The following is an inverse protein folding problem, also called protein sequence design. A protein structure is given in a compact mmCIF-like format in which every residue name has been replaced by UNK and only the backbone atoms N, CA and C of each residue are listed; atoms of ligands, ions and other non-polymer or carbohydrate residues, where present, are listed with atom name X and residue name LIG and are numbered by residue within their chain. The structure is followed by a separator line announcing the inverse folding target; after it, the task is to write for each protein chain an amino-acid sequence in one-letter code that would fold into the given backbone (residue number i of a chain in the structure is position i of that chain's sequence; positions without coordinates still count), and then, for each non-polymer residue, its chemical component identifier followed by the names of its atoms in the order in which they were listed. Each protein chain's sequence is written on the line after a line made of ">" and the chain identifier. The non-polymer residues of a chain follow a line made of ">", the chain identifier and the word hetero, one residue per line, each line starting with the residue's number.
data_IF_379960622823
#
_entry.id   IF_379960622823
#
_cell.length_a   1.000
_cell.length_b   1.000
_cell.length_c   1.000
_cell.angle_alpha   90.00
_cell.angle_beta   90.00
_cell.angle_gamma   90.00
#
_symmetry.space_group_name_H-M   'P 1'
#
loop_
_entity.id
_entity.type
_entity.pdbx_description
1 polymer ?
#
# COMPACT_ATOMS: atom_id res chain seq x y z
N UNK A 1 12.19 -3.88 21.30
CA UNK A 1 13.39 -4.51 20.87
C UNK A 1 13.58 -6.07 21.20
N UNK A 2 13.39 -6.34 22.26
CA UNK A 2 14.01 -7.76 23.16
C UNK A 2 12.98 -9.08 22.40
N UNK A 3 11.99 -8.76 21.82
CA UNK A 3 11.12 -9.31 20.65
C UNK A 3 11.70 -9.74 19.73
N UNK A 4 12.69 -8.97 18.84
CA UNK A 4 12.74 -8.96 17.76
C UNK A 4 12.09 -7.76 17.07
N UNK A 5 10.73 -6.97 17.67
CA UNK A 5 10.01 -6.11 17.30
C UNK A 5 10.80 -4.33 17.27
N UNK A 6 10.39 -3.63 16.50
CA UNK A 6 10.80 -2.33 15.69
C UNK A 6 9.37 -1.25 16.59
N UNK A 7 10.00 -0.40 17.09
CA UNK A 7 8.92 0.95 17.92
C UNK A 7 8.47 2.03 16.74
N UNK A 8 7.88 2.13 16.29
CA UNK A 8 6.85 3.18 15.62
C UNK A 8 6.31 4.62 16.51
N UNK A 9 6.40 5.85 16.64
CA UNK A 9 6.10 6.94 17.26
C UNK A 9 4.87 7.51 15.92
N UNK A 10 4.33 8.54 16.54
CA UNK A 10 3.41 9.48 15.81
C UNK A 10 4.17 10.99 16.37
N UNK A 11 3.97 11.83 15.27
CA UNK A 11 4.17 13.34 15.49
C UNK A 11 3.21 14.04 14.15
N UNK A 12 3.55 15.24 14.15
CA UNK A 12 2.69 16.36 13.46
C UNK A 12 3.80 17.01 12.97
N UNK A 13 3.76 17.80 12.23
CA UNK A 13 4.98 18.82 11.54
C UNK A 13 4.15 20.12 11.64
N UNK A 14 2.92 20.53 12.24
CA UNK A 14 2.01 21.30 12.58
C UNK A 14 2.27 21.46 14.32
N UNK A 15 1.66 22.58 15.02
CA UNK A 15 1.79 22.89 15.80
C UNK A 15 0.71 22.17 17.17
N UNK A 16 -0.30 21.45 16.50
CA UNK A 16 -0.98 20.60 16.93
C UNK A 16 -1.12 18.97 16.35
N UNK A 17 -0.74 18.16 16.70
CA UNK A 17 -1.59 16.84 15.93
C UNK A 17 -3.00 17.28 15.53
N UNK A 18 -3.18 16.29 14.56
CA UNK A 18 -4.47 15.90 14.55
C UNK A 18 -5.59 15.85 15.34
N UNK A 19 -5.35 15.31 16.42
CA UNK A 19 -5.88 14.93 17.79
C UNK A 19 -6.03 16.40 18.61
N UNK A 20 -5.47 17.17 18.33
CA UNK A 20 -5.03 18.56 19.28
C UNK A 20 -4.07 18.34 20.59
N UNK A 21 -3.24 17.38 20.13
CA UNK A 21 -1.86 17.07 20.99
C UNK A 21 -0.75 18.05 20.66
N UNK A 22 0.19 18.39 21.21
CA UNK A 22 1.39 18.75 21.01
C UNK A 22 2.32 18.74 19.44
N UNK A 23 2.47 19.04 18.40
CA UNK A 23 2.96 18.63 17.05
C UNK A 23 4.54 19.06 17.46
N UNK A 24 5.45 18.85 16.58
CA UNK A 24 7.02 18.88 16.31
C UNK A 24 7.15 20.24 15.69
N UNK A 25 5.91 21.02 15.23
CA UNK A 25 6.51 22.27 14.57
C UNK A 25 7.50 23.54 15.77
N UNK A 26 8.61 23.62 15.18
CA UNK A 26 9.49 24.40 15.47
C UNK A 26 10.23 23.64 16.69
N UNK A 27 10.44 22.73 16.80
CA UNK A 27 10.96 21.30 18.01
C UNK A 27 11.53 20.57 17.29
N UNK A 28 11.60 19.93 16.27
CA UNK A 28 12.07 19.06 15.11
C UNK A 28 13.60 18.50 15.55
N UNK A 29 14.55 19.40 16.05
CA UNK A 29 16.02 18.90 16.31
C UNK A 29 15.63 18.22 18.13
N UNK A 30 14.91 19.13 18.74
CA UNK A 30 14.94 18.34 20.07
C UNK A 30 13.88 16.98 20.12
N UNK A 31 12.97 16.77 19.23
CA UNK A 31 11.95 15.76 19.48
C UNK A 31 12.54 14.63 18.88
N UNK A 32 13.55 14.57 17.49
CA UNK A 32 14.48 13.80 16.90
C UNK A 32 15.41 13.04 17.88
N UNK A 33 16.07 14.26 18.57
CA UNK A 33 17.13 13.89 19.58
C UNK A 33 15.99 12.47 21.15
N UNK A 34 14.74 13.23 21.18
CA UNK A 34 14.42 12.25 22.36
C UNK A 34 14.38 10.84 21.81
N UNK A 35 13.31 11.18 20.46
CA UNK A 35 12.90 10.44 19.61
C UNK A 35 14.29 9.09 19.45
N UNK A 36 15.05 9.41 19.15
CA UNK A 36 16.54 8.42 19.30
C UNK A 36 16.81 7.85 20.51
N UNK A 37 17.04 8.76 21.34
CA UNK A 37 17.32 8.35 22.95
C UNK A 37 15.90 7.52 23.21
N UNK A 38 14.78 6.88 22.83
CA UNK A 38 13.71 5.92 23.25
C UNK A 38 14.01 4.69 22.69
N UNK A 39 14.91 5.10 20.98
CA UNK A 39 14.66 3.94 21.00
C UNK A 39 13.66 3.78 19.35
N UNK A 40 13.44 4.88 19.09
CA UNK A 40 12.26 4.61 18.36
C UNK A 40 12.92 4.14 16.73
N UNK A 41 12.14 3.59 15.82
CA UNK A 41 12.82 2.83 14.78
C UNK A 41 12.07 3.49 13.60
N UNK A 42 10.84 4.20 13.99
CA UNK A 42 9.78 4.50 12.89
C UNK A 42 9.48 5.25 12.89
N UNK A 43 9.00 6.79 12.58
CA UNK A 43 8.26 8.23 12.49
C UNK A 43 7.23 8.50 11.35
N UNK A 44 5.91 7.89 12.09
CA UNK A 44 4.67 8.83 11.21
C UNK A 44 4.78 10.60 11.42
N UNK A 45 4.92 11.05 10.20
CA UNK A 45 4.54 12.59 10.63
C UNK A 45 3.33 13.35 9.84
N UNK A 46 2.49 14.10 10.89
CA UNK A 46 1.27 14.23 9.95
C UNK A 46 0.89 15.83 9.66
N UNK A 47 0.59 16.41 9.36
CA UNK A 47 0.21 17.55 8.53
C UNK A 47 -0.84 18.26 8.72
N UNK A 48 -1.44 18.54 10.36
CA UNK A 48 -2.39 19.00 10.66
C UNK A 48 -1.89 20.09 11.41
N UNK A 49 -2.68 21.72 11.61
CA UNK A 49 -2.67 22.73 11.80
C UNK A 49 -1.12 23.09 11.90
N UNK A 50 -1.59 23.09 10.04
CA UNK A 50 0.30 23.65 9.42
C UNK A 50 0.37 25.00 9.01
N UNK A 51 -0.65 25.65 9.22
CA UNK A 51 -0.92 26.79 8.08
C UNK A 51 -0.72 27.05 6.93
N UNK A 52 0.13 27.99 6.92
CA UNK A 52 0.75 28.53 5.49
C UNK A 52 2.00 27.70 5.42
N UNK A 53 2.42 26.72 5.80
CA UNK A 53 3.92 25.84 5.36
C UNK A 53 3.71 25.45 4.32
N UNK A 54 4.64 25.59 3.99
CA UNK A 54 5.39 24.24 2.40
C UNK A 54 5.60 22.97 3.24
N UNK A 55 5.33 22.46 2.28
CA UNK A 55 5.17 20.62 2.62
C UNK A 55 6.55 20.05 2.40
N UNK A 56 7.21 20.63 1.36
CA UNK A 56 8.35 19.90 1.16
C UNK A 56 9.85 20.12 2.59
N UNK A 57 9.69 21.79 2.27
CA UNK A 57 10.77 22.66 3.53
C UNK A 57 10.23 21.99 4.68
N UNK A 58 9.10 21.32 5.16
CA UNK A 58 8.89 21.46 6.69
C UNK A 58 9.64 19.75 6.81
N UNK A 59 9.05 18.95 6.02
CA UNK A 59 9.35 17.42 6.18
C UNK A 59 11.07 17.27 5.71
N UNK A 60 11.27 18.32 5.27
CA UNK A 60 12.99 18.14 5.13
C UNK A 60 13.69 18.68 6.35
N UNK A 61 12.63 19.58 7.25
CA UNK A 61 13.32 20.22 8.19
C UNK A 61 13.61 18.79 9.32
N UNK A 62 12.93 17.85 9.71
CA UNK A 62 12.03 17.14 10.47
C UNK A 62 12.79 15.42 9.48
N UNK A 63 13.32 15.86 8.31
CA UNK A 63 14.39 14.71 7.92
C UNK A 63 15.84 14.82 8.39
N UNK A 64 16.28 16.23 8.35
CA UNK A 64 17.76 16.50 8.57
C UNK A 64 17.99 16.38 10.51
N UNK A 65 16.63 16.91 11.22
CA UNK A 65 17.00 16.84 12.65
C UNK A 65 17.02 15.23 13.01
N UNK A 66 16.02 13.85 12.32
CA UNK A 66 16.43 12.16 12.06
C UNK A 66 17.52 12.39 12.17
N UNK A 67 18.29 12.94 11.20
CA UNK A 67 19.30 12.36 10.88
C UNK A 67 20.89 12.79 11.49
N UNK A 68 20.32 13.95 11.84
CA UNK A 68 21.44 14.33 13.19
C UNK A 68 21.04 14.20 14.68
N UNK A 69 20.01 13.38 14.89
CA UNK A 69 19.85 12.32 16.03
C UNK A 69 21.14 11.17 16.26
N UNK A 70 21.40 10.47 15.14
CA UNK A 70 22.58 9.60 15.10
C UNK A 70 21.80 8.45 14.82
N UNK A 71 20.40 8.21 14.76
CA UNK A 71 19.73 6.93 14.96
C UNK A 71 18.99 6.71 13.80
N UNK A 72 18.87 5.81 12.86
CA UNK A 72 18.16 5.33 11.56
C UNK A 72 16.98 5.00 12.09
N UNK A 73 15.90 6.43 11.60
CA UNK A 73 14.36 6.05 12.15
C UNK A 73 13.57 6.58 10.41
N UNK A 74 12.56 5.09 10.26
CA UNK A 74 12.51 5.00 9.01
C UNK A 74 11.27 6.25 8.96
N UNK A 75 10.95 7.35 8.02
CA UNK A 75 10.60 8.59 8.05
C UNK A 75 9.15 8.53 7.13
N UNK A 76 7.89 8.14 7.63
CA UNK A 76 6.99 8.30 6.72
C UNK A 76 6.15 9.86 7.24
N UNK A 77 6.38 10.51 5.51
CA UNK A 77 5.02 11.31 5.72
C UNK A 77 3.53 10.80 5.36
N UNK A 78 3.07 11.94 5.54
CA UNK A 78 1.41 11.65 5.70
C UNK A 78 0.78 13.14 6.11
N UNK A 79 1.14 13.74 4.38
CA UNK A 79 0.09 14.91 4.03
C UNK A 79 -0.68 14.70 2.91
N UNK A 80 -0.91 13.51 2.92
CA UNK A 80 -2.29 13.10 1.98
C UNK A 80 -2.42 12.75 0.84
N UNK A 81 -0.89 13.30 0.17
CA UNK A 81 -0.94 13.48 -1.68
C UNK A 81 -1.02 15.32 -1.52
N UNK A 82 -1.27 15.91 -1.01
CA UNK A 82 -1.84 17.09 -1.32
C UNK A 82 -0.94 17.66 -1.98
N UNK A 83 0.48 17.51 -2.27
CA UNK A 83 1.41 18.45 -2.60
C UNK A 83 2.12 17.14 -3.49
N UNK A 84 1.53 16.27 -3.95
CA UNK A 84 1.94 15.62 -4.44
C UNK A 84 3.33 14.70 -4.18
N UNK A 85 3.75 14.42 -2.97
CA UNK A 85 4.97 14.07 -2.09
C UNK A 85 5.63 12.74 -3.44
N UNK A 86 5.30 12.23 -4.29
CA UNK A 86 5.88 11.17 -5.11
C UNK A 86 6.73 11.93 -5.87
N UNK A 87 6.54 13.35 -6.22
CA UNK A 87 7.66 14.29 -6.90
C UNK A 87 8.51 14.90 -6.39
N UNK A 88 8.73 14.52 -4.65
CA UNK A 88 10.02 15.41 -3.96
C UNK A 88 10.64 14.48 -2.89
N UNK A 89 9.48 13.74 -2.55
CA UNK A 89 9.44 12.99 -0.77
C UNK A 89 10.75 12.06 -1.34
N UNK A 90 11.00 11.80 -2.54
CA UNK A 90 12.35 10.76 -2.59
C UNK A 90 13.14 10.83 -1.51
N UNK A 91 13.60 12.22 -1.86
CA UNK A 91 14.96 12.70 -1.36
C UNK A 91 14.65 12.76 0.40
N UNK A 92 13.21 13.11 0.78
CA UNK A 92 13.45 13.33 2.05
C UNK A 92 13.02 12.21 2.90
N UNK A 93 11.77 11.48 2.37
CA UNK A 93 10.91 9.95 3.76
C UNK A 93 11.24 9.18 2.62
N UNK A 94 11.08 7.78 3.60
CA UNK A 94 11.40 6.58 3.40
C UNK A 94 9.74 5.99 2.35
N UNK A 95 9.23 6.86 2.85
CA UNK A 95 7.26 6.50 2.23
C UNK A 95 6.48 7.76 2.54
N UNK A 96 5.97 7.89 1.64
CA UNK A 96 4.51 9.04 1.35
C UNK A 96 2.91 8.48 1.26
N UNK A 97 1.97 9.55 2.34
CA UNK A 97 0.47 9.14 2.00
C UNK A 97 0.76 9.62 0.57
N UNK A 98 -0.38 9.16 -0.47
CA UNK A 98 -0.42 9.61 -1.55
C UNK A 98 -2.08 10.04 -1.38
N UNK A 99 -2.87 9.39 -0.55
CA UNK A 99 -4.46 9.62 -0.50
C UNK A 99 -5.03 10.50 1.03
N UNK A 100 -5.76 10.87 1.06
CA UNK A 100 -6.69 11.25 2.52
C UNK A 100 -6.77 9.45 3.12
N UNK A 101 -7.13 9.42 3.95
CA UNK A 101 -7.67 8.70 5.00
C UNK A 101 -8.67 7.13 4.14
N UNK A 102 -7.89 5.89 4.40
CA UNK A 102 -8.46 4.79 4.09
C UNK A 102 -9.97 5.21 5.07
N UNK A 103 -10.78 4.50 4.54
CA UNK A 103 -11.74 3.88 5.97
C UNK A 103 -12.31 2.23 5.29
N UNK A 104 -12.87 1.72 6.06
CA UNK A 104 -13.32 0.09 6.08
C UNK A 104 -14.64 0.25 5.66
N UNK A 105 -14.58 0.70 4.27
CA UNK A 105 -15.53 0.47 3.29
C UNK A 105 -15.34 0.27 1.81
N UNK A 106 -15.67 -1.11 0.76
CA UNK A 106 -15.24 -0.90 -0.41
C UNK A 106 -15.51 0.40 -1.06
N UNK A 107 -16.75 1.33 -1.11
CA UNK A 107 -16.59 2.33 -1.84
C UNK A 107 -17.63 3.08 -0.84
N UNK A 108 -17.10 4.22 -0.74
CA UNK A 108 -17.59 5.29 0.07
C UNK A 108 -16.92 6.79 0.16
N UNK A 109 -17.19 7.67 0.64
CA UNK A 109 -16.35 8.79 0.81
C UNK A 109 -16.80 9.77 2.31
N UNK A 110 -16.08 10.59 2.81
CA UNK A 110 -16.21 11.34 3.70
C UNK A 110 -16.53 12.30 3.72
N UNK A 111 -16.77 13.43 4.04
CA UNK A 111 -16.72 14.60 3.68
C UNK A 111 -15.51 16.01 4.35
N UNK A 112 -14.84 14.93 5.32
CA UNK A 112 -13.32 15.41 5.67
C UNK A 112 -12.37 14.69 4.63
N UNK A 113 -12.82 14.16 4.11
CA UNK A 113 -11.35 13.42 2.85
C UNK A 113 -11.40 12.10 3.00
N UNK A 114 -11.68 11.71 3.54
CA UNK A 114 -11.93 9.57 3.86
C UNK A 114 -12.67 9.01 2.62
N UNK A 115 -11.92 7.79 2.58
CA UNK A 115 -12.15 7.22 1.22
C UNK A 115 -12.33 5.74 1.44
N UNK A 116 -12.72 4.87 0.90
CA UNK A 116 -13.23 3.62 0.75
C UNK A 116 -11.84 3.37 -0.07
N UNK A 117 -11.72 1.73 -0.48
CA UNK A 117 -10.77 0.90 -0.75
C UNK A 117 -10.94 1.27 -2.37
N UNK A 118 -11.61 1.43 -3.28
CA UNK A 118 -12.27 1.67 -4.42
C UNK A 118 -11.44 2.84 -5.25
N UNK A 119 -12.13 4.02 -4.04
CA UNK A 119 -10.82 5.40 -4.42
C UNK A 119 -9.39 5.81 -4.44
N UNK A 120 -9.08 5.21 -2.91
CA UNK A 120 -8.08 5.14 -3.11
C UNK A 120 -7.26 3.86 -4.38
N UNK A 121 -7.40 3.11 -4.40
CA UNK A 121 -6.83 2.35 -5.57
C UNK A 121 -7.10 3.11 -7.12
N UNK A 122 -8.25 3.61 -7.54
CA UNK A 122 -8.02 4.74 -8.48
C UNK A 122 -7.25 5.66 -8.74
N UNK A 123 -6.44 5.95 -7.12
CA UNK A 123 -5.31 7.18 -6.74
C UNK A 123 -4.42 6.54 -7.11
N UNK A 124 -4.07 5.22 -7.22
CA UNK A 124 -2.72 4.60 -7.18
C UNK A 124 -2.06 4.34 -9.17
N UNK A 125 -3.38 4.96 -9.84
CA UNK A 125 -2.33 4.03 -11.24
C UNK A 125 -1.72 6.01 -11.58
N UNK A 126 -0.50 5.19 -12.28
CA UNK A 126 0.25 6.59 -12.82
C UNK A 126 1.03 6.42 -11.41
N UNK A 127 1.00 6.28 -10.46
CA UNK A 127 2.11 6.25 -9.36
C UNK A 127 3.58 5.49 -9.55
N UNK A 128 3.36 4.68 -10.23
CA UNK A 128 4.08 3.17 -9.94
C UNK A 128 5.42 3.80 -10.60
N UNK A 129 5.90 4.47 -11.31
CA UNK A 129 7.28 5.20 -11.26
C UNK A 129 8.08 5.88 -9.81
N UNK A 130 7.33 6.08 -9.42
CA UNK A 130 7.61 7.12 -8.28
C UNK A 130 8.12 6.37 -7.02
N UNK A 131 7.91 4.83 -6.77
CA UNK A 131 7.66 3.95 -5.92
C UNK A 131 9.31 3.07 -6.37
N UNK A 132 9.69 2.40 -5.37
CA UNK A 132 11.03 1.84 -5.13
C UNK A 132 11.87 1.55 -4.22
N UNK A 133 12.61 0.36 -4.24
CA UNK A 133 13.38 0.14 -3.03
C UNK A 133 13.98 2.01 -2.28
N UNK A 134 13.38 1.82 -1.12
CA UNK A 134 13.30 2.88 -0.12
C UNK A 134 12.71 4.17 0.21
N UNK A 135 11.58 3.97 -0.87
CA UNK A 135 10.85 4.55 -0.98
C UNK A 135 10.05 4.53 -1.79
N UNK A 136 8.47 4.74 -1.38
CA UNK A 136 7.14 4.07 -1.22
C UNK A 136 6.16 4.49 -1.40
N UNK A 137 4.92 4.83 -2.51
CA UNK A 137 3.74 5.33 -2.23
C UNK A 137 2.83 4.75 -0.93
N UNK A 138 2.62 5.24 -0.12
CA UNK A 138 1.72 4.59 0.94
C UNK A 138 -0.07 5.04 0.88
N UNK A 139 -0.45 3.58 -0.03
CA UNK A 139 -2.59 4.00 0.18
C UNK A 139 -2.93 4.03 1.62
N UNK A 140 -2.39 4.35 2.54
CA UNK A 140 -2.80 3.97 4.47
C UNK A 140 -2.68 2.63 4.43
N UNK A 141 -2.69 2.83 5.72
CA UNK A 141 -3.26 1.06 6.86
C UNK A 141 -4.01 0.10 6.39
N UNK A 142 -3.69 -1.21 6.40
CA UNK A 142 -4.71 -2.14 6.30
C UNK A 142 -5.89 -2.27 6.98
N UNK A 143 -7.28 -2.38 6.66
CA UNK A 143 -8.45 -2.00 7.15
C UNK A 143 -9.27 -3.68 7.40
N UNK A 144 -8.13 -4.66 7.11
CA UNK A 144 -8.49 -5.79 7.14
C UNK A 144 -8.81 -6.52 8.16
N UNK A 145 -10.34 -6.92 8.78
CA UNK A 145 -10.98 -7.33 9.96
C UNK A 145 -11.60 -6.41 10.52
N UNK A 146 -11.62 -5.06 10.02
CA UNK A 146 -12.38 -4.08 11.01
C UNK A 146 -13.77 -3.61 11.10
N UNK A 147 -15.09 -4.91 10.40
CA UNK A 147 -15.85 -5.25 10.44
C UNK A 147 -16.32 -4.26 9.21
N UNK A 148 -16.44 -3.68 8.69
CA UNK A 148 -17.22 -2.73 7.60
C UNK A 148 -17.24 -3.66 6.22
N UNK A 149 -15.94 -4.60 6.00
CA UNK A 149 -15.91 -4.94 4.96
C UNK A 149 -15.76 -6.72 5.00
N UNK A 150 -16.36 -7.46 3.87
CA UNK A 150 -16.62 -9.02 4.21
C UNK A 150 -15.45 -9.40 3.72
N UNK A 151 -14.76 -10.73 3.90
CA UNK A 151 -13.51 -11.30 3.67
C UNK A 151 -12.91 -11.47 2.12
N UNK A 152 -14.14 -11.36 1.42
CA UNK A 152 -14.15 -11.28 -0.26
C UNK A 152 -13.53 -10.20 -0.77
N UNK A 153 -13.78 -8.98 0.15
CA UNK A 153 -13.34 -7.66 0.06
C UNK A 153 -12.15 -7.24 0.69
N UNK A 154 -11.62 -7.75 1.51
CA UNK A 154 -10.38 -7.71 2.29
C UNK A 154 -9.33 -8.36 1.51
N UNK A 155 -9.89 -9.51 1.06
CA UNK A 155 -8.46 -10.27 0.16
C UNK A 155 -8.30 -9.67 -0.99
N UNK A 156 -9.47 -8.60 -1.95
CA UNK A 156 -9.12 -7.83 -2.66
C UNK A 156 -8.32 -7.12 -2.39
N UNK A 157 -8.52 -5.95 -0.95
CA UNK A 157 -7.84 -4.74 -0.58
C UNK A 157 -6.36 -5.62 -0.23
N UNK A 158 -6.47 -6.44 0.19
CA UNK A 158 -4.66 -7.14 0.63
C UNK A 158 -4.13 -7.48 -0.86
N UNK A 159 -4.58 -8.13 -1.53
CA UNK A 159 -3.70 -8.02 -2.78
C UNK A 159 -3.56 -7.06 -3.60
N UNK A 160 -4.28 -6.03 -3.62
CA UNK A 160 -3.55 -4.63 -4.73
C UNK A 160 -3.00 -3.92 -3.32
N UNK A 161 -2.94 -3.81 -2.45
CA UNK A 161 -1.74 -3.60 -1.65
C UNK A 161 -0.72 -3.74 -1.72
N UNK A 162 -0.08 -5.73 -1.48
CA UNK A 162 0.53 -6.12 -2.12
C UNK A 162 1.20 -6.00 -3.71
N UNK A 163 -0.13 -5.83 -4.82
CA UNK A 163 0.42 -5.61 -5.76
C UNK A 163 1.15 -4.20 -6.03
N UNK A 164 0.52 -3.51 -5.16
CA UNK A 164 0.69 -1.65 -5.10
C UNK A 164 2.34 -1.71 -4.84
N UNK A 165 3.25 -2.91 -3.82
CA UNK A 165 4.39 -2.73 -3.13
C UNK A 165 4.26 -1.53 -1.80
N UNK A 166 2.85 -1.90 -1.36
CA UNK A 166 2.46 -0.80 -0.27
C UNK A 166 3.24 -0.99 0.90
N UNK A 167 3.21 0.26 1.63
CA UNK A 167 3.76 -0.33 3.35
C UNK A 167 2.40 -1.43 3.96
N UNK A 168 2.44 -2.70 4.30
CA UNK A 168 1.69 -3.50 5.28
C UNK A 168 1.45 -3.66 6.30
N UNK A 169 0.76 -2.04 6.69
CA UNK A 169 0.34 -2.13 8.22
C UNK A 169 -0.79 -2.49 8.42
N UNK A 170 -0.91 -3.60 9.70
CA UNK A 170 -2.42 -3.80 9.96
C UNK A 170 -3.09 -3.01 11.05
N UNK A 171 -4.13 -2.28 10.09
CA UNK A 171 -4.83 -1.13 11.06
C UNK A 171 -6.40 -1.68 12.22
N UNK A 172 -5.90 -3.26 12.69
CA UNK A 172 -7.11 -3.70 13.11
C UNK A 172 -6.78 -4.40 14.76
N UNK A 173 -7.68 -5.16 15.20
CA UNK A 173 -7.16 -5.17 16.57
C UNK A 173 -6.74 -6.40 16.68
N UNK A 174 -5.01 -6.76 16.48
CA UNK A 174 -4.48 -8.17 16.47
C UNK A 174 -4.81 -9.15 17.66
N UNK A 175 -5.14 -8.85 18.97
CA UNK A 175 -5.28 -9.57 19.62
C UNK A 175 -6.65 -10.80 19.82
N UNK A 176 -7.60 -9.92 18.89
CA UNK A 176 -9.01 -10.52 18.77
C UNK A 176 -9.06 -10.86 17.68
N UNK A 177 -8.20 -11.03 17.03
CA UNK A 177 -8.69 -10.90 14.89
C UNK A 177 -8.39 -12.40 14.94
N UNK A 178 -9.65 -12.55 14.26
CA UNK A 178 -10.52 -13.72 14.24
C UNK A 178 -9.47 -14.77 12.99
N UNK A 179 -9.28 -16.24 12.63
CA UNK A 179 -8.68 -17.04 12.11
C UNK A 179 -8.51 -16.54 10.30
N UNK A 180 -9.89 -16.37 10.22
CA UNK A 180 -10.14 -16.24 8.88
C UNK A 180 -8.94 -14.68 8.21
N UNK A 181 -9.14 -14.10 8.94
CA UNK A 181 -8.53 -12.12 9.16
C UNK A 181 -6.94 -12.31 9.15
N UNK A 182 -6.71 -13.33 10.48
CA UNK A 182 -5.16 -14.16 10.05
C UNK A 182 -4.55 -14.56 8.96
N UNK A 183 -5.25 -15.52 8.33
CA UNK A 183 -5.19 -15.71 7.26
C UNK A 183 -5.30 -15.32 5.57
N UNK A 184 -5.86 -14.08 5.62
CA UNK A 184 -5.78 -13.32 4.89
C UNK A 184 -4.06 -12.50 5.20
N UNK A 185 -3.87 -11.52 6.25
CA UNK A 185 -3.11 -10.84 6.35
C UNK A 185 -1.29 -11.67 6.60
N UNK A 186 -1.38 -13.36 6.51
CA UNK A 186 -0.58 -14.08 6.49
C UNK A 186 0.01 -14.59 5.56
N UNK A 187 -1.20 -14.73 4.58
CA UNK A 187 -0.78 -15.73 2.85
C UNK A 187 0.73 -15.43 2.92
N UNK A 188 1.76 -16.12 2.94
CA UNK A 188 3.37 -16.08 2.57
C UNK A 188 3.08 -15.51 0.67
N UNK A 189 2.46 -16.62 0.09
CA UNK A 189 2.37 -16.19 -1.21
C UNK A 189 1.75 -14.71 -1.64
N UNK A 190 1.09 -14.03 -1.16
CA UNK A 190 0.53 -12.99 -0.93
C UNK A 190 1.12 -12.39 -1.01
N UNK A 191 2.00 -11.92 0.17
CA UNK A 191 3.21 -11.14 1.09
C UNK A 191 4.49 -11.35 0.11
N UNK A 192 4.80 -12.43 -0.45
CA UNK A 192 5.78 -12.22 -1.16
C UNK A 192 5.81 -11.47 -2.92
N UNK A 193 4.40 -11.12 -3.19
CA UNK A 193 4.59 -10.10 -4.08
C UNK A 193 4.84 -8.59 -3.77
N UNK A 194 4.02 -8.58 -2.21
CA UNK A 194 4.57 -7.35 -1.68
C UNK A 194 6.14 -7.05 -1.87
N UNK A 195 6.40 -8.02 -0.90
CA UNK A 195 7.96 -8.26 -0.46
C UNK A 195 9.03 -8.48 -1.42
N UNK A 196 8.49 -8.84 -3.20
CA UNK A 196 9.36 -8.82 -4.03
C UNK A 196 10.62 -7.98 -4.32
N UNK A 197 12.07 -9.05 -4.35
CA UNK A 197 13.67 -8.31 -4.73
C UNK A 197 13.68 -6.43 -5.46
N UNK A 198 12.70 -6.59 -6.50
CA UNK A 198 12.77 -6.09 -7.36
C UNK A 198 12.37 -4.44 -6.73
N UNK A 199 11.31 -4.57 -5.97
CA UNK A 199 10.55 -3.56 -5.32
C UNK A 199 9.74 -2.50 -6.11
N UNK A 200 9.23 -3.09 -7.65
CA UNK A 200 8.71 -2.46 -8.18
C UNK A 200 7.33 -2.18 -7.74
N UNK A 201 6.70 -1.40 -8.00
CA UNK A 201 5.14 -1.12 -7.91
C UNK A 201 4.39 -1.52 -9.16
N UNK A 202 3.23 -2.31 -8.37
CA UNK A 202 2.85 -2.49 -10.16
C UNK A 202 1.80 -1.91 -10.16
N UNK A 203 0.84 -1.66 -11.60
CA UNK A 203 0.19 -0.57 -12.19
C UNK A 203 -1.39 -1.74 -12.72
N UNK A 204 -2.18 -0.28 -13.34
CA UNK A 204 -3.45 -1.20 -14.15
C UNK A 204 -3.04 -1.52 -15.03
N UNK A 205 -3.14 -2.00 -15.96
CA UNK A 205 -2.99 -2.83 -17.20
C UNK A 205 -4.00 -2.59 -17.93
N UNK A 206 -5.33 -3.15 -17.48
CA UNK A 206 -6.53 -3.30 -18.18
C UNK A 206 -8.18 -2.69 -17.09
N UNK A 207 -8.48 -2.07 -17.96
CA UNK A 207 -10.20 -1.50 -17.32
C UNK A 207 -11.13 -1.99 -18.47
N UNK A 208 -12.18 -2.56 -18.14
CA UNK A 208 -14.01 -3.25 -18.19
C UNK A 208 -14.43 -2.68 -17.66
N UNK A 209 -15.71 -2.04 -18.06
CA UNK A 209 -16.88 -1.49 -17.38
C UNK A 209 -16.18 -1.97 -15.44
N UNK A 210 -16.80 -2.61 -14.60
CA UNK A 210 -16.62 -2.69 -13.37
C UNK A 210 -15.45 -3.78 -13.39
N UNK A 211 -14.72 -4.08 -14.29
CA UNK A 211 -13.44 -5.31 -13.94
C UNK A 211 -12.19 -4.35 -14.12
N UNK A 212 -11.04 -4.83 -13.40
CA UNK A 212 -9.64 -4.09 -13.58
C UNK A 212 -8.50 -5.26 -13.53
N UNK A 213 -7.86 -5.07 -14.35
CA UNK A 213 -6.36 -6.08 -13.95
C UNK A 213 -5.12 -5.17 -13.92
N UNK A 214 -4.56 -5.28 -12.70
CA UNK A 214 -3.55 -5.18 -12.43
C UNK A 214 -2.28 -5.67 -11.93
N UNK A 215 -1.09 -5.49 -12.40
CA UNK A 215 -0.16 -6.60 -12.69
C UNK A 215 0.92 -5.57 -12.47
N UNK A 216 2.25 -6.49 -11.50
CA UNK A 216 3.57 -6.14 -10.99
C UNK A 216 4.31 -7.02 -11.80
N UNK A 217 5.16 -6.39 -11.65
CA UNK A 217 6.82 -7.86 -12.75
C UNK A 217 7.77 -7.69 -11.34
N UNK A 218 8.05 -8.76 -10.93
CA UNK A 218 8.79 -9.62 -10.13
C UNK A 218 10.40 -10.02 -10.59
N UNK A 219 10.97 -10.03 -9.51
CA UNK A 219 12.59 -9.92 -9.73
C UNK A 219 12.70 -11.35 -10.72
N UNK A 220 12.31 -12.30 -10.46
CA UNK A 220 12.61 -13.76 -11.39
C UNK A 220 12.03 -13.51 -12.85
N UNK A 221 11.43 -12.73 -13.18
CA UNK A 221 10.60 -12.10 -14.72
C UNK A 221 9.10 -12.34 -14.62
N UNK A 222 9.13 -13.31 -13.58
CA UNK A 222 7.50 -13.21 -13.38
C UNK A 222 6.27 -12.01 -13.71
N UNK A 223 5.54 -12.42 -13.44
CA UNK A 223 3.86 -11.34 -13.10
C UNK A 223 3.12 -11.73 -12.30
N UNK A 224 2.82 -10.89 -11.00
CA UNK A 224 1.84 -11.37 -10.15
C UNK A 224 0.73 -10.67 -11.05
N UNK A 225 -0.16 -10.59 -11.12
CA UNK A 225 -1.34 -10.07 -11.94
C UNK A 225 -3.32 -10.41 -10.85
N UNK A 226 -3.74 -9.46 -10.58
CA UNK A 226 -4.76 -9.35 -10.07
C UNK A 226 -5.85 -8.73 -10.76
N UNK A 227 -6.69 -9.91 -10.64
CA UNK A 227 -7.62 -10.08 -11.88
C UNK A 227 -9.08 -9.24 -10.44
N UNK A 228 -9.56 -8.49 -10.75
CA UNK A 228 -10.73 -7.53 -9.82
C UNK A 228 -11.77 -7.17 -10.28
N UNK A 229 -12.59 -7.67 -9.71
CA UNK A 229 -14.21 -7.37 -10.12
C UNK A 229 -14.88 -6.04 -8.87
N UNK A 230 -15.10 -5.21 -9.32
CA UNK A 230 -15.79 -4.44 -8.73
C UNK A 230 -17.12 -4.06 -8.47
N UNK A 231 -17.87 -4.70 -9.38
CA UNK A 231 -19.22 -4.84 -9.10
C UNK A 231 -19.66 -5.55 -8.84
N UNK A 232 -21.50 -5.46 -8.21
CA UNK A 232 -22.06 -6.34 -7.20
C UNK A 232 -21.97 -7.70 -8.38
N UNK A 233 -22.19 -8.13 -9.06
CA UNK A 233 -22.17 -9.95 -9.39
C UNK A 233 -21.01 -10.41 -10.06
N UNK A 234 -21.03 -11.48 -9.83
CA UNK A 234 -19.72 -12.55 -10.59
C UNK A 234 -19.82 -11.64 -11.91
N UNK A 235 -18.34 -11.57 -12.57
CA UNK A 235 -17.91 -11.61 -13.74
C UNK A 235 -16.94 -12.40 -14.13
N UNK A 236 -16.69 -12.61 -15.75
CA UNK A 236 -15.60 -13.26 -15.97
C UNK A 236 -14.22 -11.86 -15.99
N UNK A 237 -13.65 -11.89 -16.05
CA UNK A 237 -12.10 -11.19 -15.61
C UNK A 237 -11.33 -11.74 -16.64
N UNK A 238 -10.18 -11.21 -17.76
CA UNK A 238 -9.63 -11.54 -18.29
C UNK A 238 -8.09 -11.01 -18.51
N UNK A 239 -6.91 -11.70 -18.72
CA UNK A 239 -5.46 -10.86 -19.03
C UNK A 239 -5.14 -11.73 -19.89
N UNK A 240 -4.78 -10.80 -21.03
CA UNK A 240 -3.77 -11.18 -22.07
C UNK A 240 -2.22 -11.32 -21.83
N UNK A 241 -1.37 -12.16 -22.13
CA UNK A 241 0.02 -12.14 -22.42
C UNK A 241 0.26 -10.45 -22.74
N UNK A 242 0.01 -10.19 -24.00
CA UNK A 242 0.19 -8.52 -23.91
C UNK A 242 0.07 -7.68 -22.85
N UNK A 243 -1.26 -7.28 -22.52
CA UNK A 243 -1.08 -6.47 -21.42
C UNK A 243 -0.12 -6.46 -20.04
N UNK A 244 0.31 -7.65 -20.09
CA UNK A 244 1.38 -7.80 -19.14
C UNK A 244 3.12 -7.65 -19.20
N UNK A 245 3.34 -7.29 -20.77
CA UNK A 245 4.57 -7.53 -21.44
C UNK A 245 4.94 -8.63 -21.73
N UNK A 246 4.69 -9.61 -21.84
CA UNK A 246 4.80 -11.14 -22.67
C UNK A 246 4.74 -11.27 -24.28
N UNK A 247 4.88 -11.90 -24.85
CA UNK A 247 4.71 -12.58 -26.22
C UNK A 247 2.96 -13.21 -25.73
N UNK A 248 2.33 -12.79 -27.14
CA UNK A 248 0.81 -13.39 -27.30
C UNK A 248 0.94 -14.42 -27.28
N UNK A 249 1.93 -15.06 -27.96
CA UNK A 249 2.16 -16.66 -28.44
C UNK A 249 2.57 -17.63 -27.28
N UNK A 250 3.04 -16.57 -26.31
CA UNK A 250 3.81 -17.60 -25.22
C UNK A 250 2.55 -18.27 -24.65
N UNK A 251 2.97 -19.64 -23.86
CA UNK A 251 2.52 -20.68 -23.18
C UNK A 251 3.22 -20.40 -21.75
N UNK A 252 2.68 -19.67 -20.90
CA UNK A 252 2.69 -19.58 -19.42
C UNK A 252 2.12 -20.34 -18.70
N UNK A 253 2.82 -20.92 -17.25
CA UNK A 253 2.65 -21.45 -16.26
C UNK A 253 1.27 -20.43 -15.45
N UNK A 254 0.75 -20.45 -14.80
CA UNK A 254 -0.62 -19.76 -13.87
C UNK A 254 -0.53 -20.43 -13.10
N UNK A 255 -0.43 -19.63 -11.73
CA UNK A 255 -0.83 -20.21 -10.12
C UNK A 255 -1.29 -19.01 -9.14
N UNK A 256 -2.85 -20.07 -8.87
CA UNK A 256 -3.52 -19.34 -7.68
C UNK A 256 -3.07 -18.79 -6.37
N UNK A 257 -3.13 -17.62 -5.76
CA UNK A 257 -1.53 -17.30 -4.46
C UNK A 257 -3.25 -17.32 -3.43
N UNK A 258 -3.81 -17.48 -3.94
CA UNK A 258 -4.97 -17.59 -2.23
C UNK A 258 -5.11 -19.15 -2.47
N UNK A 259 -5.42 -19.75 -3.44
CA UNK A 259 -6.15 -20.88 -3.38
C UNK A 259 -4.54 -22.01 -3.04
N UNK A 260 -3.75 -21.42 -3.68
CA UNK A 260 -2.29 -21.96 -3.57
C UNK A 260 -2.29 -23.32 -4.49
N UNK A 261 -2.69 -22.89 -5.74
CA UNK A 261 -3.14 -23.76 -6.57
C UNK A 261 -2.73 -23.79 -7.98
N UNK A 262 -1.79 -24.52 -8.11
CA UNK A 262 -1.25 -24.59 -10.10
C UNK A 262 -2.55 -24.78 -10.80
N UNK A 263 -2.93 -24.21 -12.17
CA UNK A 263 -3.75 -23.71 -12.63
C UNK A 263 -3.23 -24.19 -14.32
N UNK A 264 -2.26 -24.40 -14.33
CA UNK A 264 -1.76 -25.14 -15.31
C UNK A 264 -0.96 -24.39 -16.51
N UNK A 265 -0.83 -24.43 -17.37
CA UNK A 265 0.02 -23.72 -19.00
C UNK A 265 -1.33 -23.28 -19.58
N UNK A 266 -1.21 -22.09 -19.93
CA UNK A 266 -2.37 -21.01 -20.49
C UNK A 266 -1.15 -20.36 -21.79
N UNK A 267 -1.96 -20.59 -23.01
CA UNK A 267 -1.28 -19.69 -24.44
C UNK A 267 -2.08 -18.26 -24.44
N UNK A 268 -1.87 -17.18 -24.99
CA UNK A 268 -1.56 -15.76 -24.87
C UNK A 268 -2.70 -15.23 -23.75
N UNK A 269 -3.42 -15.87 -23.31
CA UNK A 269 -4.28 -15.39 -22.05
C UNK A 269 -4.77 -16.28 -20.99
N UNK A 270 -5.05 -15.63 -19.75
CA UNK A 270 -6.03 -15.87 -19.15
C UNK A 270 -6.91 -15.22 -18.42
N UNK A 271 -8.58 -16.53 -17.82
CA UNK A 271 -9.69 -15.59 -17.43
C UNK A 271 -9.90 -16.51 -16.38
N UNK A 272 -10.27 -15.72 -15.62
CA UNK A 272 -11.28 -16.50 -13.87
C UNK A 272 -12.77 -15.78 -14.10
N UNK A 273 -13.51 -16.64 -13.31
CA UNK A 273 -14.94 -16.15 -12.49
C UNK A 273 -14.68 -15.45 -11.23
N UNK A 274 -14.75 -14.29 -11.29
CA UNK A 274 -14.32 -13.47 -9.74
C UNK A 274 -15.84 -12.68 -9.43
N UNK A 275 -16.22 -12.95 -7.76
CA UNK A 275 -17.30 -12.73 -7.21
C UNK A 275 -17.22 -11.64 -7.23
N UNK A 276 -18.77 -11.02 -7.16
CA UNK A 276 -18.47 -10.06 -6.78
C UNK A 276 -17.79 -8.89 -6.02
N UNK A 277 -17.17 -7.67 -6.10
CA UNK A 277 -16.12 -7.44 -5.03
C UNK A 277 -14.67 -8.36 -4.75
N UNK A 278 -14.89 -9.20 -5.57
CA UNK A 278 -13.62 -10.30 -5.20
C UNK A 278 -12.24 -10.00 -6.08
N UNK A 279 -11.77 -10.99 -6.03
CA UNK A 279 -9.95 -11.18 -6.63
C UNK A 279 -9.79 -12.29 -7.00
N UNK A 280 -9.20 -12.79 -8.03
CA UNK A 280 -8.24 -13.62 -8.16
C UNK A 280 -6.67 -12.89 -8.72
N UNK A 281 -5.74 -13.58 -7.48
CA UNK A 281 -4.87 -13.18 -7.54
C UNK A 281 -3.77 -14.18 -7.87
N UNK A 282 -3.36 -14.13 -9.31
CA UNK A 282 -2.56 -14.97 -9.65
C UNK A 282 -0.74 -14.98 -10.00
N UNK A 283 0.37 -15.90 -9.60
CA UNK A 283 1.51 -15.80 -10.64
C UNK A 283 1.45 -16.32 -12.24
N UNK A 284 1.88 -15.58 -13.56
CA UNK A 284 2.45 -16.18 -14.17
C UNK A 284 3.78 -15.63 -14.47
N UNK A 285 3.92 -17.30 -14.93
CA UNK A 285 5.86 -17.67 -15.13
C UNK A 285 6.09 -18.01 -16.63
N UNK A 286 6.88 -17.73 -17.36
CA UNK A 286 7.27 -17.86 -18.89
C UNK A 286 7.67 -19.37 -18.92
#
# INVERSE_FOLDING_TARGET
>A
HSKGLKFGLYSDAGTLTCQKRPGGRGYEFQDARQYAAWGVDYLKYDWCSTTTQNQQASYSIMRDALLKSGRPIVFSICEWGTSKPWTWARDVGNLWRTTGDIQDCWDCKRDWGGMGFVHILDLQDGLESYAGPGHWNDPDMLEVGNGGMNATEYRAHFSLWCILAAPLMAGNDIRSMKPEIAEILTNREVVAVDQDASGLQGRRVKREGDSDVWAKQLSDGGRAVALLNRGKAPAQVSVSWSDIGYPAHLSASVRDLWAKKDLGTHAGSFSANVPAHGVVLIKVEP
#
